data_IF_045456262351
#
_entry.id   IF_045456262351
#
_cell.length_a   1.000
_cell.length_b   1.000
_cell.length_c   1.000
_cell.angle_alpha   90.00
_cell.angle_beta   90.00
_cell.angle_gamma   90.00
#
_symmetry.space_group_name_H-M   'P 1'
#
loop_
_entity.id
_entity.type
_entity.pdbx_description
1 polymer ?
#
# COMPACT_ATOMS: atom_id res chain seq x y z
N UNK A 1 -11.22 -7.77 -15.17
CA UNK A 1 -10.13 -9.07 -14.83
C UNK A 1 -10.78 -9.78 -14.93
N UNK A 2 -10.07 -11.26 -14.94
CA UNK A 2 -10.43 -12.46 -15.64
C UNK A 2 -9.44 -13.49 -14.78
N UNK A 3 -10.11 -14.69 -14.40
CA UNK A 3 -9.49 -16.01 -13.59
C UNK A 3 -8.88 -16.38 -14.86
N UNK A 4 -7.58 -16.58 -15.03
CA UNK A 4 -6.62 -17.25 -15.87
C UNK A 4 -6.13 -18.72 -15.76
N UNK A 5 -5.87 -19.10 -14.42
CA UNK A 5 -5.44 -20.58 -13.73
C UNK A 5 -6.08 -20.54 -12.49
N UNK A 6 -5.35 -21.59 -12.01
CA UNK A 6 -5.26 -21.93 -10.40
C UNK A 6 -4.58 -20.65 -9.63
N UNK A 7 -3.62 -20.08 -10.19
CA UNK A 7 -2.66 -19.24 -8.80
C UNK A 7 -3.37 -17.83 -8.93
N UNK A 8 -4.38 -17.71 -9.96
CA UNK A 8 -5.44 -16.28 -10.13
C UNK A 8 -6.77 -16.74 -8.76
N UNK A 9 -6.98 -17.89 -8.92
CA UNK A 9 -8.00 -18.30 -8.54
C UNK A 9 -7.63 -18.46 -7.06
N UNK A 10 -6.14 -18.85 -6.99
CA UNK A 10 -6.00 -18.55 -5.39
C UNK A 10 -5.69 -17.27 -4.85
N UNK A 11 -5.22 -16.64 -5.89
CA UNK A 11 -5.27 -14.71 -5.05
C UNK A 11 -6.46 -14.71 -4.54
N UNK A 12 -7.25 -15.00 -5.43
CA UNK A 12 -9.14 -14.66 -4.81
C UNK A 12 -9.58 -15.19 -3.89
N UNK A 13 -9.32 -16.50 -3.15
CA UNK A 13 -9.51 -17.01 -1.85
C UNK A 13 -8.73 -16.58 -0.90
N UNK A 14 -7.06 -16.03 -1.04
CA UNK A 14 -6.33 -15.51 0.30
C UNK A 14 -6.69 -14.18 0.59
N UNK A 15 -8.06 -13.25 -0.71
CA UNK A 15 -8.49 -12.13 0.08
C UNK A 15 -9.17 -12.55 1.30
N UNK A 16 -10.07 -13.53 1.18
CA UNK A 16 -10.62 -13.89 2.39
C UNK A 16 -10.42 -13.62 4.07
N UNK A 17 -8.93 -13.59 3.51
CA UNK A 17 -7.86 -13.96 5.01
C UNK A 17 -7.72 -12.12 5.43
N UNK A 18 -7.92 -11.41 4.20
CA UNK A 18 -7.47 -9.89 4.22
C UNK A 18 -8.21 -9.13 4.24
N UNK A 19 -9.88 -9.34 4.42
CA UNK A 19 -10.91 -9.06 3.88
C UNK A 19 -12.38 -9.55 4.39
N UNK A 20 -13.01 -8.37 5.07
CA UNK A 20 -14.65 -9.10 5.56
C UNK A 20 -15.31 -9.76 4.49
N UNK A 21 -14.75 -9.77 2.95
CA UNK A 21 -15.78 -10.20 1.89
C UNK A 21 -15.70 -12.02 1.89
N UNK A 22 -16.53 -12.42 1.83
CA UNK A 22 -16.69 -13.85 1.25
C UNK A 22 -16.65 -14.07 0.04
N UNK A 23 -17.48 -13.31 -1.00
CA UNK A 23 -17.54 -13.30 -2.10
C UNK A 23 -17.30 -12.27 -3.14
N UNK A 24 -16.19 -13.02 -4.11
CA UNK A 24 -16.14 -11.88 -4.95
C UNK A 24 -16.71 -12.33 -6.32
N UNK A 25 -16.76 -10.45 -6.92
CA UNK A 25 -17.07 -10.58 -8.56
C UNK A 25 -16.41 -10.83 -9.44
N UNK A 26 -15.86 -11.73 -10.47
CA UNK A 26 -14.90 -12.37 -11.16
C UNK A 26 -14.70 -11.39 -12.34
N UNK A 27 -15.44 -10.68 -12.55
CA UNK A 27 -15.55 -9.87 -14.02
C UNK A 27 -16.07 -10.51 -14.77
N UNK A 28 -16.72 -11.70 -14.95
CA UNK A 28 -16.83 -13.05 -15.71
C UNK A 28 -18.62 -12.89 -15.71
N UNK A 29 -19.07 -13.27 -16.98
CA UNK A 29 -20.63 -14.05 -17.36
C UNK A 29 -20.72 -14.58 -17.90
N UNK A 30 -22.03 -15.15 -17.72
CA UNK A 30 -23.00 -16.48 -18.47
C UNK A 30 -23.68 -15.78 -19.34
N UNK A 31 -24.00 -16.21 -20.94
CA UNK A 31 -25.19 -15.86 -21.51
C UNK A 31 -25.39 -16.93 -22.98
N UNK A 32 -26.53 -17.45 -22.53
CA UNK A 32 -27.17 -18.35 -23.87
C UNK A 32 -26.06 -20.21 -23.46
N UNK A 33 -25.69 -20.03 -22.11
CA UNK A 33 -24.71 -21.24 -21.91
C UNK A 33 -23.40 -21.05 -22.18
N UNK A 34 -22.49 -20.12 -22.77
CA UNK A 34 -21.67 -19.57 -22.93
C UNK A 34 -21.12 -19.06 -22.08
N UNK A 35 -20.05 -18.74 -21.64
CA UNK A 35 -19.53 -17.65 -20.56
C UNK A 35 -18.15 -17.16 -21.06
N UNK A 36 -18.26 -15.34 -20.49
CA UNK A 36 -16.76 -14.69 -20.79
C UNK A 36 -16.39 -13.53 -20.06
N UNK A 37 -15.21 -13.14 -20.26
CA UNK A 37 -14.85 -11.75 -19.26
C UNK A 37 -15.27 -10.75 -19.69
N UNK A 38 -15.44 -10.01 -18.63
CA UNK A 38 -15.90 -8.39 -19.43
C UNK A 38 -14.54 -7.69 -20.03
N UNK A 39 -13.69 -8.34 -20.07
CA UNK A 39 -11.89 -7.84 -20.37
C UNK A 39 -11.86 -8.30 -21.57
N UNK A 40 -12.42 -9.00 -22.49
CA UNK A 40 -12.41 -9.78 -23.39
C UNK A 40 -11.39 -10.82 -23.77
N UNK A 41 -10.46 -11.13 -22.38
CA UNK A 41 -9.42 -12.09 -22.46
C UNK A 41 -10.40 -13.74 -22.55
N UNK A 42 -9.48 -14.60 -23.48
CA UNK A 42 -10.07 -16.06 -23.84
C UNK A 42 -10.31 -16.57 -22.20
N UNK A 43 -11.61 -17.11 -22.14
CA UNK A 43 -12.64 -17.87 -20.85
C UNK A 43 -11.94 -19.04 -21.60
N UNK A 44 -10.79 -19.87 -20.68
CA UNK A 44 -9.79 -20.89 -21.29
C UNK A 44 -9.78 -22.19 -19.88
N UNK A 45 -10.34 -21.02 -18.73
CA UNK A 45 -9.82 -22.00 -17.17
C UNK A 45 -11.53 -21.78 -16.15
N UNK A 46 -11.73 -22.58 -15.46
CA UNK A 46 -13.00 -22.69 -15.19
C UNK A 46 -12.78 -23.82 -13.78
N UNK A 47 -13.75 -22.72 -12.72
CA UNK A 47 -13.56 -23.73 -11.28
C UNK A 47 -14.96 -23.36 -10.81
N UNK A 48 -15.55 -23.91 -11.29
CA UNK A 48 -16.80 -24.40 -10.94
C UNK A 48 -17.01 -25.41 -9.62
N UNK A 49 -18.14 -24.54 -8.91
CA UNK A 49 -19.00 -25.39 -7.75
C UNK A 49 -20.09 -26.36 -8.62
N UNK A 50 -20.36 -27.25 -8.10
CA UNK A 50 -21.05 -28.57 -8.34
C UNK A 50 -22.41 -28.17 -8.77
N UNK A 51 -22.48 -28.72 -9.90
CA UNK A 51 -23.72 -27.94 -10.97
C UNK A 51 -23.93 -26.41 -11.41
N UNK A 52 -22.70 -25.88 -11.54
CA UNK A 52 -22.39 -24.62 -12.13
C UNK A 52 -21.78 -24.77 -13.32
N UNK A 53 -21.92 -23.88 -14.50
CA UNK A 53 -23.03 -22.66 -14.24
C UNK A 53 -24.57 -22.96 -14.31
N UNK A 54 -25.32 -22.77 -13.85
CA UNK A 54 -26.83 -22.90 -13.59
C UNK A 54 -27.38 -21.91 -14.43
N UNK A 55 -27.02 -20.22 -14.17
CA UNK A 55 -27.81 -19.12 -14.76
C UNK A 55 -27.16 -18.37 -15.76
N UNK A 56 -27.83 -17.46 -17.00
CA UNK A 56 -27.00 -16.63 -17.58
C UNK A 56 -26.90 -15.58 -16.82
N UNK A 57 -25.90 -15.49 -16.00
CA UNK A 57 -25.79 -14.36 -14.92
C UNK A 57 -24.08 -13.75 -14.42
N UNK A 58 -23.80 -13.03 -13.85
CA UNK A 58 -22.31 -12.92 -13.23
C UNK A 58 -21.55 -13.84 -12.18
N UNK A 59 -20.57 -14.14 -12.55
CA UNK A 59 -19.66 -15.07 -11.92
C UNK A 59 -19.32 -14.66 -10.23
N UNK A 60 -19.08 -15.40 -9.42
CA UNK A 60 -18.87 -14.93 -8.25
C UNK A 60 -17.88 -16.23 -7.67
N UNK A 61 -16.68 -15.55 -6.93
CA UNK A 61 -16.61 -17.13 -6.45
C UNK A 61 -16.34 -17.00 -4.55
N UNK A 62 -16.33 -18.11 -4.47
CA UNK A 62 -16.82 -17.81 -2.78
C UNK A 62 -15.13 -18.45 -2.08
N UNK A 63 -14.83 -17.27 -1.50
CA UNK A 63 -13.40 -17.22 -1.13
C UNK A 63 -12.88 -18.91 -0.12
N UNK A 64 -13.96 -19.61 0.22
CA UNK A 64 -13.57 -20.86 1.44
C UNK A 64 -13.35 -21.80 0.52
N UNK A 65 -13.97 -21.88 -0.97
CA UNK A 65 -13.36 -23.28 -1.68
C UNK A 65 -12.75 -22.68 -2.46
N UNK A 66 -13.05 -21.50 -3.37
CA UNK A 66 -12.64 -20.85 -4.99
C UNK A 66 -13.26 -20.86 -5.99
N UNK A 67 -14.09 -21.69 -5.42
CA UNK A 67 -15.55 -22.35 -6.44
C UNK A 67 -16.36 -21.10 -6.98
N UNK A 68 -16.48 -21.05 -8.11
CA UNK A 68 -17.50 -20.23 -9.04
C UNK A 68 -19.00 -20.74 -9.12
N UNK A 69 -19.98 -20.05 -8.59
CA UNK A 69 -20.98 -20.22 -9.20
C UNK A 69 -21.50 -19.02 -10.09
N UNK A 70 -22.97 -19.00 -10.60
CA UNK A 70 -23.89 -17.67 -11.09
C UNK A 70 -24.91 -17.14 -10.62
N UNK A 71 -25.06 -15.78 -10.47
CA UNK A 71 -25.44 -15.31 -9.30
C UNK A 71 -26.31 -14.06 -10.31
N UNK A 72 -27.37 -13.25 -9.64
CA UNK A 72 -27.48 -12.16 -10.24
C UNK A 72 -27.20 -11.20 -9.73
N UNK A 73 -26.39 -10.57 -11.11
CA UNK A 73 -25.21 -9.24 -11.42
C UNK A 73 -25.86 -7.81 -10.55
N UNK A 74 -26.71 -7.69 -10.21
CA UNK A 74 -27.57 -6.63 -9.65
C UNK A 74 -27.45 -7.29 -7.93
N UNK A 75 -26.84 -8.18 -7.39
CA UNK A 75 -26.24 -8.62 -6.41
C UNK A 75 -25.22 -7.71 -5.77
N UNK A 76 -25.35 -7.64 -4.14
CA UNK A 76 -24.19 -6.82 -3.73
C UNK A 76 -22.87 -7.30 -3.10
N UNK A 77 -22.05 -7.30 -4.18
CA UNK A 77 -20.78 -8.71 -3.43
C UNK A 77 -19.56 -7.40 -3.87
N UNK A 78 -18.32 -7.81 -3.10
CA UNK A 78 -17.09 -7.27 -3.23
C UNK A 78 -16.75 -7.56 -4.68
N UNK A 79 -15.59 -7.04 -5.45
CA UNK A 79 -15.39 -7.47 -6.24
C UNK A 79 -13.35 -7.10 -6.07
N UNK A 80 -12.72 -8.19 -7.24
CA UNK A 80 -11.81 -8.13 -7.21
C UNK A 80 -10.82 -7.54 -9.08
N UNK A 81 -10.01 -6.69 -8.77
CA UNK A 81 -9.36 -6.44 -9.78
C UNK A 81 -7.84 -6.65 -10.11
N UNK A 82 -7.78 -7.40 -10.89
CA UNK A 82 -6.35 -7.64 -11.45
C UNK A 82 -5.63 -6.63 -11.87
N UNK A 83 -4.54 -6.41 -11.62
CA UNK A 83 -3.15 -4.78 -12.20
C UNK A 83 -2.29 -5.95 -12.66
N UNK A 84 -1.93 -4.93 -13.84
CA UNK A 84 -1.30 -5.86 -14.54
C UNK A 84 0.39 -5.80 -13.78
N UNK A 85 0.75 -5.45 -12.81
CA UNK A 85 1.74 -4.97 -12.21
C UNK A 85 1.26 -5.17 -10.97
N UNK A 86 1.84 -6.16 -9.84
CA UNK A 86 1.41 -5.65 -8.28
C UNK A 86 1.84 -4.27 -7.70
N UNK A 87 1.21 -3.40 -7.21
CA UNK A 87 1.66 -1.80 -6.78
C UNK A 87 2.14 -2.22 -5.41
N UNK A 88 3.37 -1.73 -5.46
CA UNK A 88 4.77 -1.96 -4.73
C UNK A 88 4.82 -0.73 -3.88
N UNK A 89 4.42 0.48 -4.29
CA UNK A 89 4.31 1.47 -3.37
C UNK A 89 2.99 2.68 -3.83
N UNK A 90 2.83 4.09 -2.85
CA UNK A 90 1.80 4.93 -3.24
C UNK A 90 2.19 5.90 -4.51
N UNK A 91 3.45 5.59 -5.17
CA UNK A 91 3.22 6.13 -6.44
C UNK A 91 2.63 5.34 -7.79
N UNK A 92 2.76 3.98 -7.25
CA UNK A 92 2.03 3.44 -8.49
C UNK A 92 0.73 4.06 -8.41
N UNK A 93 -0.11 3.90 -7.48
CA UNK A 93 -1.01 4.08 -6.99
C UNK A 93 -1.85 5.24 -7.61
N UNK A 94 -0.94 6.44 -7.39
CA UNK A 94 -0.68 7.83 -7.75
C UNK A 94 -0.78 7.73 -9.41
N UNK A 95 -0.11 6.88 -9.91
CA UNK A 95 0.02 6.81 -11.24
C UNK A 95 -1.24 6.49 -12.11
N UNK A 96 -1.84 5.37 -11.28
CA UNK A 96 -2.83 4.67 -12.24
C UNK A 96 -4.38 5.52 -11.88
N UNK A 97 -4.21 6.93 -11.38
CA UNK A 97 -5.06 7.65 -11.00
C UNK A 97 -6.14 7.75 -9.80
N UNK A 98 -5.23 6.95 -8.74
CA UNK A 98 -5.80 6.72 -7.03
C UNK A 98 -5.21 8.14 -6.49
N UNK A 99 -5.83 9.43 -6.24
CA UNK A 99 -5.58 10.59 -5.77
C UNK A 99 -6.00 10.79 -4.77
N UNK A 100 -6.82 10.15 -3.85
CA UNK A 100 -7.19 10.42 -2.62
C UNK A 100 -6.18 9.85 -1.45
N UNK A 101 -6.03 10.47 -0.42
CA UNK A 101 -4.83 10.08 0.80
C UNK A 101 -5.56 8.94 1.47
N UNK A 102 -5.02 8.36 1.89
CA UNK A 102 -5.60 7.11 3.12
C UNK A 102 -4.68 5.75 3.18
N UNK A 103 -5.23 4.76 3.73
CA UNK A 103 -4.38 3.63 3.66
C UNK A 103 -4.64 2.90 2.25
N UNK A 104 -3.83 2.28 2.18
CA UNK A 104 -3.60 1.32 0.64
C UNK A 104 -2.75 0.57 1.05
N UNK A 105 -2.97 -0.79 0.27
CA UNK A 105 -1.95 -1.98 0.13
C UNK A 105 -1.28 -2.45 -0.99
N UNK A 106 -0.23 -2.45 -0.25
CA UNK A 106 1.19 -2.63 -1.31
C UNK A 106 1.82 -3.87 -1.32
N UNK A 107 2.59 -4.64 -2.37
CA UNK A 107 3.41 -5.59 -2.15
C UNK A 107 4.72 -5.44 -2.50
N UNK A 108 5.71 -5.66 -1.21
CA UNK A 108 7.13 -5.50 -1.46
C UNK A 108 7.49 -7.16 -1.18
N UNK A 109 8.45 -7.59 -2.39
CA UNK A 109 8.85 -9.13 -2.31
C UNK A 109 7.84 -10.09 -1.99
N UNK A 110 6.55 -10.09 -2.57
CA UNK A 110 5.35 -10.80 -2.40
C UNK A 110 5.27 -10.70 -0.89
N UNK A 111 5.14 -10.28 -0.33
CA UNK A 111 4.54 -9.49 1.03
C UNK A 111 3.46 -8.14 1.19
N UNK A 112 2.47 -8.39 1.30
CA UNK A 112 1.46 -7.74 1.87
C UNK A 112 1.68 -6.62 2.56
N UNK A 113 1.83 -5.54 2.68
CA UNK A 113 1.82 -4.13 3.15
C UNK A 113 0.30 -3.12 3.31
N UNK A 114 -0.32 -2.92 4.46
CA UNK A 114 -0.69 -1.79 4.28
C UNK A 114 -0.04 -0.74 5.04
N UNK A 115 -0.13 0.64 4.10
CA UNK A 115 0.65 1.71 4.49
C UNK A 115 -0.61 3.36 4.47
N UNK A 116 0.16 3.77 5.17
CA UNK A 116 -0.65 5.42 4.58
C UNK A 116 0.13 5.90 3.15
N UNK A 117 -0.81 6.30 2.51
CA UNK A 117 -0.29 6.92 1.42
C UNK A 117 -0.43 8.56 1.48
N UNK A 118 0.49 9.28 1.34
CA UNK A 118 -0.08 11.03 0.84
C UNK A 118 0.17 11.00 -0.21
N UNK A 119 -0.98 11.28 -1.01
CA UNK A 119 -1.52 12.00 -2.29
C UNK A 119 -1.58 13.19 -2.73
N UNK A 120 -1.26 14.30 -1.71
CA UNK A 120 -0.81 15.50 -1.97
C UNK A 120 0.00 15.95 -2.39
N UNK A 121 0.32 17.21 -2.41
CA UNK A 121 1.20 17.55 -2.76
C UNK A 121 2.69 17.32 -3.53
N UNK A 122 2.14 16.80 -4.77
CA UNK A 122 3.28 16.28 -5.98
C UNK A 122 2.45 14.53 -5.78
N UNK A 123 1.98 13.80 -4.80
CA UNK A 123 1.34 12.55 -4.03
C UNK A 123 2.34 11.52 -4.59
N UNK A 124 1.69 10.50 -4.57
CA UNK A 124 2.43 9.06 -4.25
C UNK A 124 3.03 8.65 -3.39
N UNK A 125 3.14 9.63 -1.76
CA UNK A 125 4.12 9.46 -0.86
C UNK A 125 3.98 8.13 -0.02
N UNK A 126 4.79 7.37 0.36
CA UNK A 126 4.31 6.25 1.09
C UNK A 126 4.85 6.80 2.28
N UNK A 127 4.33 6.64 3.56
CA UNK A 127 4.44 7.47 4.73
C UNK A 127 5.39 6.50 5.37
N UNK A 128 6.05 6.10 5.86
CA UNK A 128 7.27 4.86 6.62
C UNK A 128 7.15 5.30 8.25
N UNK A 129 6.96 6.41 8.74
CA UNK A 129 7.02 6.72 9.99
C UNK A 129 6.02 8.11 10.19
N UNK A 130 4.99 8.08 11.22
CA UNK A 130 4.54 9.48 11.54
C UNK A 130 4.47 9.43 13.42
N UNK A 131 4.51 10.72 13.43
CA UNK A 131 4.77 11.33 14.93
C UNK A 131 3.67 12.30 15.05
N UNK A 132 2.30 12.53 15.55
CA UNK A 132 1.31 13.37 15.63
C UNK A 132 1.26 13.86 17.13
N UNK A 133 1.75 13.04 18.12
CA UNK A 133 1.71 13.03 19.37
C UNK A 133 2.26 12.68 20.49
N UNK A 134 2.54 12.73 22.12
CA UNK A 134 3.43 12.08 22.35
C UNK A 134 2.89 10.64 23.19
N UNK A 135 1.65 9.97 22.92
CA UNK A 135 1.09 9.35 23.65
C UNK A 135 1.88 8.20 23.29
N UNK A 136 2.61 7.40 21.98
CA UNK A 136 2.97 6.23 21.60
C UNK A 136 4.75 6.75 21.89
N UNK A 137 4.82 5.48 22.86
CA UNK A 137 6.50 5.48 22.89
C UNK A 137 6.77 4.42 21.93
N UNK A 138 8.11 5.34 21.06
CA UNK A 138 8.82 4.84 20.03
C UNK A 138 11.07 4.12 21.23
N UNK A 139 10.82 4.35 22.18
CA UNK A 139 12.23 4.69 22.98
C UNK A 139 12.20 3.15 23.73
N UNK A 140 10.95 2.81 23.56
CA UNK A 140 11.40 1.17 25.00
C UNK A 140 10.34 -0.18 23.58
N UNK A 141 10.81 0.31 22.46
CA UNK A 141 10.62 -1.04 21.70
C UNK A 141 12.05 -2.03 21.20
N UNK A 142 11.42 -3.23 21.35
CA UNK A 142 12.07 -4.12 20.57
C UNK A 142 12.93 -4.37 19.15
N UNK A 143 14.22 -4.66 19.11
CA UNK A 143 14.71 -4.62 17.33
C UNK A 143 13.54 -5.02 16.26
N UNK A 144 12.98 -6.55 16.82
CA UNK A 144 12.17 -7.11 16.33
C UNK A 144 10.86 -6.22 16.12
N UNK A 145 10.37 -5.36 16.97
CA UNK A 145 9.41 -4.27 16.77
C UNK A 145 9.71 -3.04 15.29
N UNK A 146 11.22 -2.76 15.61
CA UNK A 146 11.87 -1.96 14.90
C UNK A 146 12.09 -2.34 13.32
N UNK A 147 11.80 -3.82 13.39
CA UNK A 147 12.03 -4.64 11.91
C UNK A 147 11.17 -4.74 11.33
N UNK A 148 10.00 -4.78 11.72
CA UNK A 148 8.99 -5.74 11.10
C UNK A 148 7.73 -4.14 11.49
N UNK A 149 7.91 -3.15 12.35
CA UNK A 149 6.72 -2.06 12.59
C UNK A 149 5.81 -2.26 13.72
N UNK A 150 5.02 -1.08 13.76
CA UNK A 150 4.20 -1.43 14.65
C UNK A 150 3.38 -0.47 14.64
N UNK A 151 2.04 -0.28 15.17
CA UNK A 151 0.94 0.23 14.78
C UNK A 151 0.79 0.59 13.47
N UNK A 152 0.26 -0.50 12.64
CA UNK A 152 0.76 -0.11 11.42
C UNK A 152 -0.90 -0.79 10.68
N UNK A 153 -1.96 -1.17 11.70
CA UNK A 153 -3.05 -1.98 11.07
C UNK A 153 -4.01 -1.33 11.03
N UNK A 154 -4.14 0.13 11.71
CA UNK A 154 -5.20 1.04 10.87
C UNK A 154 -4.54 2.54 11.05
N UNK A 155 -4.21 2.67 9.65
CA UNK A 155 -3.42 3.99 9.84
C UNK A 155 -3.77 5.32 9.13
N UNK A 156 -4.18 6.85 9.66
CA UNK A 156 -4.46 6.99 9.09
C UNK A 156 -3.57 8.70 9.13
N UNK A 157 -4.12 9.53 9.38
CA UNK A 157 -3.57 11.08 8.99
C UNK A 157 -3.17 11.52 10.42
N UNK A 158 -3.55 11.11 11.67
CA UNK A 158 -3.73 10.90 13.44
C UNK A 158 -3.04 9.98 13.51
N UNK A 159 -2.26 9.06 13.34
CA UNK A 159 -1.86 7.55 13.45
C UNK A 159 0.07 7.99 14.35
N UNK A 160 -0.11 7.37 15.27
CA UNK A 160 1.71 7.33 15.14
C UNK A 160 1.78 5.99 15.09
N UNK A 161 2.83 5.75 14.01
CA UNK A 161 3.25 4.51 13.75
C UNK A 161 5.01 4.35 13.12
N UNK A 162 5.44 3.27 12.84
CA UNK A 162 6.86 3.02 12.41
C UNK A 162 6.22 1.71 11.69
N UNK A 163 6.31 1.58 10.19
CA UNK A 163 6.53 0.83 9.18
C UNK A 163 7.33 -0.45 9.09
N UNK A 164 8.40 -0.11 9.12
CA UNK A 164 8.91 -1.41 9.88
C UNK A 164 10.47 -1.43 9.06
N UNK A 165 11.53 -2.04 9.02
CA UNK A 165 12.86 -1.05 8.25
C UNK A 165 12.93 -2.56 8.03
N UNK A 166 12.55 -3.57 7.12
CA UNK A 166 12.57 -4.32 6.23
C UNK A 166 11.74 -3.77 5.32
N UNK A 167 9.86 -3.68 5.27
CA UNK A 167 9.67 -2.68 4.46
C UNK A 167 10.30 -1.44 3.96
N UNK A 168 11.36 -0.54 4.68
CA UNK A 168 12.01 0.86 4.42
C UNK A 168 13.17 0.50 3.51
N UNK A 169 13.92 -0.95 3.76
CA UNK A 169 15.09 -1.57 3.11
C UNK A 169 13.97 -2.67 1.42
N UNK A 170 13.12 -2.83 1.75
CA UNK A 170 12.38 -2.49 0.18
C UNK A 170 12.03 -1.80 -0.43
N UNK A 171 11.96 -0.48 -0.14
CA UNK A 171 11.10 0.94 -0.84
C UNK A 171 12.37 1.63 -1.47
N UNK A 172 13.18 1.56 -0.80
CA UNK A 172 14.61 2.52 -0.87
C UNK A 172 15.50 1.86 -1.83
N UNK A 173 15.31 0.05 -2.03
CA UNK A 173 15.82 0.07 -3.40
C UNK A 173 15.06 -0.22 -4.44
N UNK A 174 13.36 0.39 -4.39
CA UNK A 174 12.78 -0.34 -5.75
C UNK A 174 13.40 0.66 -7.09
N UNK A 175 13.41 2.06 -6.87
CA UNK A 175 13.86 2.73 -8.03
C UNK A 175 15.41 2.89 -7.35
N UNK A 176 16.57 3.92 -8.60
CA UNK A 176 17.65 4.07 -8.32
C UNK A 176 17.50 5.35 -7.88
N UNK A 177 16.94 6.10 -7.65
CA UNK A 177 16.31 7.82 -7.05
C UNK A 177 15.27 7.90 -6.29
N UNK A 178 15.24 6.96 -5.25
CA UNK A 178 14.33 7.22 -3.80
C UNK A 178 14.52 8.93 -2.95
N UNK A 179 13.47 9.73 -3.32
CA UNK A 179 13.22 10.60 -2.70
C UNK A 179 12.78 10.48 -1.59
N UNK A 180 13.66 10.71 -0.41
CA UNK A 180 12.70 10.63 1.08
C UNK A 180 12.51 11.92 1.37
N UNK A 181 10.97 12.11 1.99
CA UNK A 181 10.80 13.72 2.41
C UNK A 181 10.54 13.29 3.76
N UNK A 182 11.14 14.41 4.69
CA UNK A 182 11.05 14.38 6.10
C UNK A 182 9.89 16.10 6.73
N UNK A 183 9.05 15.95 6.81
CA UNK A 183 7.61 16.89 7.37
C UNK A 183 8.24 17.31 8.89
N UNK A 184 8.04 18.78 9.20
CA UNK A 184 7.43 18.96 10.38
C UNK A 184 6.67 20.00 10.99
N UNK A 185 6.09 19.94 11.44
CA UNK A 185 5.11 20.92 12.31
C UNK A 185 5.06 21.58 13.60
N UNK A 186 5.44 22.97 13.70
CA UNK A 186 5.87 23.30 15.18
C UNK A 186 6.81 23.33 15.69
N UNK A 187 7.86 24.05 16.22
CA UNK A 187 8.07 24.15 17.20
C UNK A 187 7.53 23.67 18.82
N UNK A 188 7.70 22.71 19.65
CA UNK A 188 7.14 22.24 20.40
C UNK A 188 7.78 22.32 22.00
N UNK A 189 9.35 23.39 22.23
CA UNK A 189 10.38 24.24 22.41
C UNK A 189 9.14 24.68 23.11
N UNK A 190 8.72 24.97 24.95
CA UNK A 190 8.73 26.26 25.43
C UNK A 190 9.06 27.35 25.47
N UNK A 191 8.19 28.22 24.85
CA UNK A 191 8.80 29.96 24.55
C UNK A 191 9.19 29.77 23.09
N UNK A 192 8.76 28.39 22.29
CA UNK A 192 9.50 29.02 20.95
C UNK A 192 8.60 29.49 20.20
N UNK A 193 9.32 30.55 19.60
CA UNK A 193 8.86 31.67 18.67
C UNK A 193 7.67 31.53 17.36
N UNK A 194 8.38 29.89 16.80
CA UNK A 194 7.69 29.33 15.51
C UNK A 194 6.69 28.13 16.21
N UNK A 195 5.69 28.32 17.14
CA UNK A 195 5.03 26.98 17.51
C UNK A 195 3.86 26.22 16.21
N UNK A 196 3.84 27.15 15.25
CA UNK A 196 3.14 26.94 14.30
C UNK A 196 3.67 26.51 12.98
N UNK A 197 4.40 27.02 12.64
CA UNK A 197 5.80 26.66 11.97
C UNK A 197 5.84 25.32 10.73
N UNK A 198 5.69 25.12 9.40
CA UNK A 198 5.98 23.62 8.72
C UNK A 198 7.33 24.16 8.35
N UNK A 199 8.18 22.95 8.44
CA UNK A 199 9.64 22.77 7.87
C UNK A 199 9.25 21.14 6.91
N UNK A 200 10.16 21.32 5.82
CA UNK A 200 10.29 20.24 5.39
C UNK A 200 11.48 19.94 4.74
N UNK A 201 12.54 18.89 4.59
CA UNK A 201 13.34 18.78 3.76
C UNK A 201 13.38 17.64 2.81
N UNK A 202 14.00 17.44 1.53
CA UNK A 202 13.88 16.18 0.46
C UNK A 202 15.38 15.50 0.69
N UNK A 203 15.32 14.52 0.63
CA UNK A 203 16.78 13.66 0.24
C UNK A 203 16.61 12.83 -0.66
N UNK A 204 17.55 13.05 -1.81
CA UNK A 204 17.52 12.39 -2.97
C UNK A 204 18.41 11.17 -3.13
N UNK A 205 18.37 9.64 -3.25
CA UNK A 205 18.83 9.21 -3.83
C UNK A 205 18.89 8.25 -2.09
N UNK A 206 18.04 8.14 -1.08
CA UNK A 206 17.98 8.04 -0.08
C UNK A 206 18.13 6.21 0.10
N UNK A 207 19.01 5.21 1.10
CA UNK A 207 19.24 4.31 0.48
C UNK A 207 19.52 3.55 2.31
N UNK A 208 18.30 2.58 2.57
CA UNK A 208 18.54 1.35 3.76
C UNK A 208 19.22 0.53 3.59
N UNK A 209 20.55 -0.02 4.09
CA UNK A 209 20.57 -1.63 3.77
C UNK A 209 19.90 -2.86 3.76
N UNK A 210 20.44 -4.16 3.88
CA UNK A 210 19.54 -5.04 4.13
C UNK A 210 19.78 -5.51 6.03
N UNK A 211 18.88 -5.99 6.03
CA UNK A 211 19.04 -7.11 7.69
C UNK A 211 20.58 -7.44 8.02
N UNK A 212 21.31 -8.05 6.94
CA UNK A 212 22.73 -8.46 7.28
C UNK A 212 23.61 -7.37 7.34
N UNK A 213 23.41 -6.10 7.30
CA UNK A 213 24.11 -4.75 7.81
C UNK A 213 23.12 -4.03 8.65
N UNK A 214 22.21 -4.43 9.59
CA UNK A 214 21.61 -3.92 10.50
C UNK A 214 20.81 -2.97 9.84
N UNK A 215 20.27 -2.71 8.77
CA UNK A 215 19.83 -1.85 7.78
C UNK A 215 20.31 -0.38 8.25
N UNK A 216 21.66 -0.68 7.90
CA UNK A 216 22.72 0.93 7.75
C UNK A 216 22.39 1.69 7.07
N UNK A 217 21.99 3.05 7.24
CA UNK A 217 21.92 4.36 6.17
C UNK A 217 23.03 4.39 5.15
N UNK A 218 22.67 3.76 4.31
CA UNK A 218 23.32 4.25 2.97
C UNK A 218 23.34 5.00 2.71
N UNK A 219 22.75 6.19 1.61
CA UNK A 219 22.66 7.21 0.92
C UNK A 219 21.71 8.02 1.70
N UNK A 220 21.68 9.36 1.44
CA UNK A 220 21.07 10.61 1.58
C UNK A 220 21.35 11.83 0.97
N UNK A 221 21.30 12.16 0.24
CA UNK A 221 21.63 13.77 -0.52
C UNK A 221 20.85 14.30 -0.42
N UNK A 222 21.86 15.81 -0.23
CA UNK A 222 20.61 16.86 -0.08
C UNK A 222 21.60 17.93 -1.45
N UNK A 223 20.78 18.27 -2.27
CA UNK A 223 21.87 20.01 -3.15
C UNK A 223 21.88 20.65 -2.26
N UNK A 224 22.60 21.23 -1.78
CA UNK A 224 22.57 22.47 -0.72
C UNK A 224 22.59 23.47 -1.67
N UNK A 225 22.80 23.82 -3.48
CA UNK A 225 22.59 24.97 -3.88
C UNK A 225 20.93 25.15 -4.33
N UNK A 226 20.40 23.92 -3.84
CA UNK A 226 18.92 23.95 -4.53
C UNK A 226 18.44 23.35 -3.28
N UNK A 227 18.60 23.64 -2.38
CA UNK A 227 17.32 22.96 -1.07
C UNK A 227 15.55 22.75 -0.98
N UNK A 228 15.14 21.22 -1.29
CA UNK A 228 14.22 21.34 -1.69
C UNK A 228 13.58 21.37 -0.02
N UNK A 229 13.11 22.46 0.56
CA UNK A 229 12.60 22.21 2.13
C UNK A 229 13.35 23.97 2.74
N UNK A 230 12.97 23.83 4.28
CA UNK A 230 14.01 24.85 4.82
C UNK A 230 13.94 23.99 5.98
N UNK A 231 14.17 22.70 6.49
CA UNK A 231 14.44 21.89 7.89
C UNK A 231 15.58 21.70 7.67
N UNK A 232 16.28 21.31 6.76
CA UNK A 232 17.77 21.18 6.38
C UNK A 232 18.70 22.41 6.73
N UNK A 233 18.41 23.49 6.88
CA UNK A 233 19.19 24.91 7.22
C UNK A 233 18.75 25.64 8.27
N UNK A 234 18.07 24.83 8.98
CA UNK A 234 17.74 25.07 10.49
C UNK A 234 18.76 26.37 11.33
N UNK A 235 19.09 27.40 10.62
CA UNK A 235 20.14 28.27 11.41
C UNK A 235 18.58 28.73 12.50
N UNK A 236 19.19 27.97 13.77
CA UNK A 236 18.71 28.76 14.60
C UNK A 236 18.74 30.39 15.06
N UNK A 237 18.16 31.37 14.42
CA UNK A 237 18.38 32.77 14.11
C UNK A 237 18.56 32.96 16.22
N UNK A 238 19.26 32.87 16.52
CA UNK A 238 19.71 33.51 17.75
C UNK A 238 19.64 34.86 18.24
#
# INVERSE_FOLDING_TARGET
TSVRNQFDNNLIQSLGESTSCKYYWTGGYCSGGNCSWTDGTPFQYTFWDKGQPDSNQCISSYVGTGEWHTIDCGTKECFVCETPQAMTDCADWYNVGYKDSGEYRIVLNNVSYNVLCDMNNGGGWTVFQSRVDGNESFWDRKWDEYKNGFNTEQMNKNSNFWLGLEALHQLSIKDVDVTLRIEMNGDRTPGSENPNDFWFVEYTEFKVGPEETNYTLQNMYVDWEHVQGNASTGWYVY
#
